data_IF_123450533592
#
_entry.id   IF_123450533592
#
_cell.length_a   1.000
_cell.length_b   1.000
_cell.length_c   1.000
_cell.angle_alpha   90.00
_cell.angle_beta   90.00
_cell.angle_gamma   90.00
#
_symmetry.space_group_name_H-M   'P 1'
#
loop_
_entity.id
_entity.type
_entity.pdbx_description
1 polymer ?
#
# COMPACT_ATOMS: atom_id res chain seq x y z
N UNK A 1 -11.24 6.63 26.26
CA UNK A 1 -10.73 6.61 24.78
C UNK A 1 -10.26 5.32 24.54
N UNK A 2 -11.59 4.77 23.08
CA UNK A 2 -11.13 3.72 22.72
C UNK A 2 -10.34 3.27 21.57
N UNK A 3 -9.36 2.42 21.70
CA UNK A 3 -8.05 2.42 20.96
C UNK A 3 -8.23 1.48 19.69
N UNK A 4 -9.37 1.68 19.01
CA UNK A 4 -9.79 0.50 17.85
C UNK A 4 -8.83 0.73 16.60
N UNK A 5 -8.07 2.34 16.61
CA UNK A 5 -7.35 2.38 15.12
C UNK A 5 -5.91 1.29 15.15
N UNK A 6 -5.23 1.80 16.43
CA UNK A 6 -4.11 1.08 16.42
C UNK A 6 -3.90 -0.35 15.96
N UNK A 7 -4.73 -1.34 16.93
CA UNK A 7 -5.38 -2.67 16.88
C UNK A 7 -5.70 -3.16 15.19
N UNK A 8 -6.24 -2.19 14.13
CA UNK A 8 -6.84 -2.79 13.09
C UNK A 8 -5.65 -2.80 11.94
N UNK A 9 -4.79 -1.74 11.80
CA UNK A 9 -3.19 -2.05 10.89
C UNK A 9 -2.42 -3.26 11.84
N UNK A 10 -2.20 -3.22 12.81
CA UNK A 10 -1.08 -4.24 13.13
C UNK A 10 -1.89 -5.91 13.25
N UNK A 11 -3.20 -6.00 13.33
CA UNK A 11 -3.81 -7.12 12.56
C UNK A 11 -3.55 -7.56 11.11
N UNK A 12 -3.99 -6.39 10.35
CA UNK A 12 -4.27 -6.45 9.05
C UNK A 12 -2.88 -7.36 8.42
N UNK A 13 -1.40 -6.89 8.75
CA UNK A 13 -0.34 -7.40 8.80
C UNK A 13 0.32 -8.50 9.37
N UNK A 14 -0.29 -9.11 11.03
CA UNK A 14 0.27 -9.90 10.81
C UNK A 14 -0.12 -11.51 10.09
N UNK A 15 -0.69 -11.14 8.96
CA UNK A 15 -1.01 -12.06 8.50
C UNK A 15 0.46 -12.79 7.52
N UNK A 16 1.26 -11.29 7.56
CA UNK A 16 2.52 -11.35 6.37
C UNK A 16 3.33 -12.06 6.99
N UNK A 17 4.06 -13.28 6.75
CA UNK A 17 5.29 -14.23 7.07
C UNK A 17 6.05 -13.72 7.52
N UNK A 18 6.83 -13.38 8.67
CA UNK A 18 8.46 -12.93 8.35
C UNK A 18 9.31 -13.43 8.02
N UNK A 19 9.48 -12.85 6.68
CA UNK A 19 10.73 -13.39 5.96
C UNK A 19 12.09 -13.86 6.39
N UNK A 20 12.40 -12.63 7.54
CA UNK A 20 13.71 -13.02 8.37
C UNK A 20 14.04 -14.17 8.99
N UNK A 21 15.31 -14.20 9.04
CA UNK A 21 15.88 -15.31 9.77
C UNK A 21 15.52 -15.31 11.52
N UNK A 22 15.23 -16.27 12.11
CA UNK A 22 14.53 -16.34 13.33
C UNK A 22 15.62 -15.25 14.29
N UNK A 23 16.81 -15.42 14.59
CA UNK A 23 17.97 -15.21 15.09
C UNK A 23 17.78 -13.67 15.22
N UNK A 24 17.50 -12.82 13.81
CA UNK A 24 17.17 -11.86 13.81
C UNK A 24 16.15 -11.05 14.12
N UNK A 25 15.31 -11.32 14.14
CA UNK A 25 13.95 -10.91 14.77
C UNK A 25 13.36 -10.58 16.76
N UNK A 26 14.74 -9.18 16.43
CA UNK A 26 14.88 -8.82 17.79
C UNK A 26 13.17 -7.71 17.89
N UNK A 27 13.02 -7.29 16.57
CA UNK A 27 11.64 -6.07 16.57
C UNK A 27 9.99 -7.00 16.09
N UNK A 28 9.58 -6.75 16.66
CA UNK A 28 8.07 -7.72 16.09
C UNK A 28 8.05 -6.84 14.80
N UNK A 29 7.56 -7.84 13.26
CA UNK A 29 7.34 -7.17 12.11
C UNK A 29 6.29 -5.98 12.17
N UNK A 30 5.03 -6.32 12.78
CA UNK A 30 3.88 -5.11 13.36
C UNK A 30 4.43 -4.19 13.79
N UNK A 31 5.70 -3.77 14.59
CA UNK A 31 6.13 -2.65 15.36
C UNK A 31 6.62 -1.96 14.38
N UNK A 32 7.69 -2.66 13.08
CA UNK A 32 8.01 -1.87 12.26
C UNK A 32 7.20 -1.55 11.31
N UNK A 33 6.34 -2.04 10.80
CA UNK A 33 5.47 -1.16 9.90
C UNK A 33 4.76 -0.13 10.49
N UNK A 34 4.51 -0.37 11.99
CA UNK A 34 3.80 0.46 12.50
C UNK A 34 4.48 2.01 12.65
N UNK A 35 5.67 1.44 13.07
CA UNK A 35 6.44 2.53 13.16
C UNK A 35 6.78 3.47 12.05
N UNK A 36 7.37 2.73 10.75
CA UNK A 36 7.42 3.26 9.14
C UNK A 36 6.22 3.69 8.89
N UNK A 37 4.92 3.58 8.86
CA UNK A 37 3.64 4.37 8.93
C UNK A 37 3.73 5.65 9.22
N UNK A 38 3.53 6.07 11.06
CA UNK A 38 3.85 6.79 11.52
C UNK A 38 5.06 7.62 10.81
N UNK A 39 5.75 7.55 10.80
CA UNK A 39 7.45 7.97 10.03
C UNK A 39 6.84 8.68 8.84
N UNK A 40 6.30 7.73 7.92
CA UNK A 40 5.85 8.50 6.79
C UNK A 40 5.13 9.26 6.46
N UNK A 41 3.94 9.05 6.98
CA UNK A 41 3.05 10.31 7.51
C UNK A 41 3.56 11.79 8.14
N UNK A 42 4.49 11.15 8.71
CA UNK A 42 4.84 12.64 9.07
C UNK A 42 6.47 13.37 8.48
N UNK A 43 6.45 12.98 7.02
CA UNK A 43 7.29 13.05 6.02
C UNK A 43 8.30 12.67 5.70
N UNK A 44 8.64 11.33 6.79
CA UNK A 44 10.23 11.29 6.06
C UNK A 44 10.15 10.13 5.30
N UNK A 45 11.37 10.44 4.41
CA UNK A 45 11.69 9.92 3.20
C UNK A 45 12.28 9.30 2.82
N UNK A 46 13.46 8.76 3.81
CA UNK A 46 14.42 7.68 4.05
C UNK A 46 14.56 6.67 5.40
N UNK A 47 15.17 5.56 5.31
CA UNK A 47 15.17 4.90 6.54
C UNK A 47 15.68 5.39 7.73
N UNK A 48 17.14 6.14 7.16
CA UNK A 48 17.44 7.56 8.11
C UNK A 48 16.96 8.05 9.01
N UNK A 49 16.01 8.60 8.26
CA UNK A 49 14.50 9.39 8.83
C UNK A 49 13.59 9.19 9.21
N UNK A 50 13.07 7.79 8.96
CA UNK A 50 12.26 6.87 9.99
C UNK A 50 13.01 6.87 11.34
N UNK A 51 14.16 6.37 11.15
CA UNK A 51 14.86 5.51 12.35
C UNK A 51 14.82 6.89 13.28
N UNK A 52 15.27 8.22 12.97
CA UNK A 52 15.88 9.59 13.83
C UNK A 52 13.75 9.92 14.16
N UNK A 53 12.78 10.22 13.47
CA UNK A 53 11.54 9.84 13.73
C UNK A 53 11.21 9.15 14.80
N UNK A 54 11.54 7.69 14.79
CA UNK A 54 11.37 6.62 16.02
C UNK A 54 11.99 7.08 17.07
N UNK A 55 13.23 7.49 17.00
CA UNK A 55 14.05 7.43 18.14
C UNK A 55 13.16 8.82 18.55
N UNK A 56 13.00 10.31 18.11
CA UNK A 56 12.66 11.29 18.70
C UNK A 56 10.94 11.14 19.72
N UNK A 57 10.01 9.99 19.01
CA UNK A 57 8.91 9.62 19.52
C UNK A 57 9.14 8.32 20.63
N UNK A 58 10.07 7.62 21.13
CA UNK A 58 10.54 6.54 21.19
C UNK A 58 9.82 6.31 22.52
N UNK A 59 9.94 7.11 23.67
CA UNK A 59 8.57 6.96 24.69
C UNK A 59 7.19 6.39 24.09
N UNK A 60 6.61 7.47 23.42
CA UNK A 60 5.22 7.01 22.95
C UNK A 60 5.05 5.55 22.69
N UNK A 61 5.83 5.50 21.28
CA UNK A 61 5.57 4.07 21.17
C UNK A 61 6.07 2.95 21.77
N UNK A 62 7.17 3.18 22.98
CA UNK A 62 7.16 2.28 23.69
C UNK A 62 5.77 1.88 24.62
N UNK A 63 5.34 3.11 24.90
CA UNK A 63 3.77 3.00 25.40
C UNK A 63 2.86 2.41 25.13
N UNK A 64 2.46 2.13 23.48
CA UNK A 64 1.55 1.86 22.34
C UNK A 64 2.04 0.57 22.29
N UNK A 65 3.34 0.18 21.73
CA UNK A 65 3.86 -0.99 21.52
C UNK A 65 4.67 -1.99 21.96
N UNK A 66 4.68 -1.09 23.67
CA UNK A 66 5.59 -1.85 24.58
C UNK A 66 7.03 -2.67 23.74
N UNK A 67 7.42 -1.82 23.01
CA UNK A 67 8.81 -1.96 22.80
C UNK A 67 9.95 -2.61 23.63
N UNK A 68 10.44 -3.91 23.29
CA UNK A 68 11.11 -4.79 24.73
C UNK A 68 12.57 -4.19 24.16
N UNK A 69 12.86 -4.05 22.98
CA UNK A 69 14.46 -3.92 22.29
C UNK A 69 14.53 -2.13 21.69
N UNK A 70 13.48 -1.01 22.53
CA UNK A 70 13.55 -0.37 21.81
C UNK A 70 13.21 0.03 19.90
N UNK A 71 14.02 1.38 19.40
CA UNK A 71 13.57 1.31 17.99
C UNK A 71 14.59 0.54 17.29
N UNK A 72 14.11 0.25 15.80
CA UNK A 72 14.50 -0.32 15.17
C UNK A 72 15.71 0.39 14.58
N UNK A 73 17.11 -0.40 14.13
CA UNK A 73 17.72 0.53 13.42
C UNK A 73 17.13 0.85 11.84
N UNK A 74 17.90 1.87 11.06
CA UNK A 74 17.80 2.17 9.78
C UNK A 74 18.09 1.29 8.84
N UNK A 75 19.09 0.56 9.40
CA UNK A 75 19.13 -1.02 8.83
C UNK A 75 18.51 -1.87 8.89
N UNK A 76 17.88 -1.86 9.88
CA UNK A 76 16.40 -3.19 10.38
C UNK A 76 15.38 -2.61 9.88
N UNK A 77 14.88 -1.33 9.25
CA UNK A 77 13.98 -0.97 7.90
C UNK A 77 14.10 -0.80 7.24
N UNK A 78 15.69 -0.76 6.54
CA UNK A 78 16.09 -1.34 5.12
C UNK A 78 16.16 -2.41 4.62
N UNK A 79 16.50 -3.84 5.31
CA UNK A 79 16.45 -4.89 5.34
C UNK A 79 15.14 -5.57 5.78
N UNK A 80 14.01 -4.82 6.00
CA UNK A 80 12.84 -5.88 6.27
C UNK A 80 12.09 -5.28 4.94
N UNK A 81 12.18 -4.47 4.54
CA UNK A 81 11.46 -3.92 3.52
C UNK A 81 12.05 -4.63 1.77
N UNK A 82 13.44 -4.75 2.30
CA UNK A 82 14.34 -5.34 1.25
C UNK A 82 13.56 -7.15 0.65
N UNK A 83 13.04 -7.48 1.46
CA UNK A 83 12.65 -9.13 2.16
C UNK A 83 11.44 -9.47 1.55
N UNK A 84 11.04 -8.51 1.78
CA UNK A 84 9.17 -8.76 2.09
C UNK A 84 8.66 -9.07 0.95
N UNK A 85 7.47 -9.63 0.80
CA UNK A 85 6.59 -10.18 -0.08
C UNK A 85 5.32 -8.80 -0.12
N UNK A 86 6.17 -8.07 -1.98
CA UNK A 86 5.22 -6.93 -1.84
C UNK A 86 4.25 -7.09 -2.44
N UNK A 87 3.43 -8.33 -2.97
CA UNK A 87 2.52 -8.52 -2.87
C UNK A 87 1.83 -8.93 -2.17
N UNK A 88 2.22 -9.89 -1.16
CA UNK A 88 1.39 -9.71 0.01
C UNK A 88 1.58 -8.44 0.68
N UNK A 89 2.59 -8.22 1.49
CA UNK A 89 1.83 -6.57 1.70
C UNK A 89 1.17 -5.29 1.23
N UNK A 90 1.42 -5.11 -0.28
CA UNK A 90 0.26 -4.33 -0.85
C UNK A 90 -1.15 -4.92 -0.46
N UNK A 91 -1.78 -6.22 -0.74
CA UNK A 91 -2.98 -6.81 -0.20
C UNK A 91 -3.47 -6.64 1.30
N UNK A 92 -1.88 -6.65 2.24
CA UNK A 92 -2.43 -6.26 3.43
C UNK A 92 -3.32 -4.87 3.67
N UNK A 93 -2.02 -4.02 2.71
CA UNK A 93 -2.34 -2.50 3.20
C UNK A 93 -3.81 -2.19 2.49
N UNK A 94 -4.02 -2.64 0.98
CA UNK A 94 -5.25 -2.32 0.50
C UNK A 94 -6.78 -3.10 1.66
N UNK A 95 -6.52 -4.12 2.07
CA UNK A 95 -7.62 -4.86 2.91
C UNK A 95 -7.97 -3.78 4.37
N UNK A 96 -6.61 -3.24 4.84
CA UNK A 96 -6.62 -1.99 6.08
C UNK A 96 -7.00 -1.50 5.35
N UNK A 97 -6.95 -0.78 4.49
CA UNK A 97 -7.39 0.75 3.41
C UNK A 97 -9.37 0.42 3.88
N UNK A 98 -9.22 -0.33 3.20
CA UNK A 98 -10.97 -1.03 2.61
C UNK A 98 -11.92 -1.00 4.34
N UNK A 99 -11.11 -1.73 5.16
CA UNK A 99 -12.12 -0.97 6.55
C UNK A 99 -12.00 -0.45 7.20
N UNK A 100 -10.88 0.84 7.07
CA UNK A 100 -11.08 2.16 7.07
C UNK A 100 -12.13 2.97 6.47
N UNK A 101 -12.73 2.16 4.98
CA UNK A 101 -13.92 2.72 4.55
C UNK A 101 -15.11 2.50 3.96
N UNK A 102 -15.72 2.78 4.35
CA UNK A 102 -17.43 2.70 3.56
C UNK A 102 -17.11 3.37 2.18
N UNK A 103 -17.32 2.46 1.43
CA UNK A 103 -17.51 3.34 0.34
C UNK A 103 -19.25 3.54 0.26
N UNK A 104 -19.11 4.55 -0.10
CA UNK A 104 -20.77 5.55 -0.58
C UNK A 104 -21.45 5.27 -1.61
N UNK A 105 -22.50 4.92 -1.77
CA UNK A 105 -22.98 5.14 -3.10
C UNK A 105 -22.47 6.02 -3.71
N UNK A 106 -22.17 6.31 -5.00
CA UNK A 106 -21.80 7.16 -5.85
C UNK A 106 -20.40 7.43 -5.23
N UNK A 107 -19.85 6.94 -5.19
CA UNK A 107 -18.21 7.14 -5.17
C UNK A 107 -17.27 7.04 -6.38
N UNK A 108 -17.25 8.40 -6.80
CA UNK A 108 -16.03 7.90 -7.57
C UNK A 108 -14.44 7.25 -8.02
N UNK A 109 -14.01 5.88 -8.67
CA UNK A 109 -13.14 5.96 -8.36
C UNK A 109 -12.27 6.19 -9.75
N UNK A 110 -10.98 6.63 -9.59
CA UNK A 110 -10.35 7.18 -10.79
C UNK A 110 -9.07 6.40 -10.68
N UNK A 111 -9.16 5.40 -11.81
CA UNK A 111 -8.13 5.04 -12.47
C UNK A 111 -6.99 5.96 -12.90
N UNK A 112 -5.82 5.40 -12.67
CA UNK A 112 -4.84 6.62 -12.83
C UNK A 112 -3.25 5.79 -13.14
N UNK A 113 -2.74 5.80 -14.29
CA UNK A 113 -0.92 5.52 -14.07
C UNK A 113 0.37 6.52 -13.35
N UNK A 114 0.80 5.66 -12.34
CA UNK A 114 1.92 6.98 -12.21
C UNK A 114 3.25 5.94 -12.56
N UNK A 115 4.22 6.91 -13.00
CA UNK A 115 5.99 6.40 -13.20
C UNK A 115 6.65 6.69 -11.75
N UNK A 116 6.96 5.82 -11.40
CA UNK A 116 7.69 6.01 -10.41
C UNK A 116 9.37 6.81 -10.46
N UNK A 117 9.67 7.97 -9.98
CA UNK A 117 10.82 8.97 -9.91
C UNK A 117 11.71 8.03 -8.97
N UNK A 118 12.73 8.23 -9.02
CA UNK A 118 14.18 7.00 -8.48
C UNK A 118 13.94 5.87 -8.72
N UNK A 119 12.80 5.05 -9.83
CA UNK A 119 12.62 4.14 -9.73
C UNK A 119 13.67 2.99 -10.79
N UNK A 120 14.40 3.78 -11.38
CA UNK A 120 15.18 3.09 -12.73
C UNK A 120 16.28 2.51 -11.84
N UNK A 121 16.53 1.19 -12.27
CA UNK A 121 17.56 0.27 -11.94
C UNK A 121 18.62 0.11 -12.72
N UNK A 122 19.68 1.05 -13.01
CA UNK A 122 20.88 0.99 -13.84
C UNK A 122 21.89 0.47 -14.06
N UNK A 123 21.83 -0.13 -12.48
CA UNK A 123 22.54 -1.79 -12.29
C UNK A 123 22.24 -3.07 -12.89
N UNK A 124 20.73 -3.06 -12.95
CA UNK A 124 20.15 -4.14 -13.87
C UNK A 124 19.28 -4.15 -15.19
N UNK A 125 19.65 -3.31 -15.45
CA UNK A 125 19.24 -2.24 -16.79
C UNK A 125 17.44 -2.34 -16.65
N UNK A 126 16.90 -2.38 -15.45
CA UNK A 126 15.28 -2.05 -15.48
C UNK A 126 15.14 -0.96 -15.83
N UNK A 127 13.97 -0.49 -16.45
CA UNK A 127 13.45 0.77 -16.53
C UNK A 127 12.61 1.34 -15.43
N UNK A 128 11.91 2.21 -15.32
CA UNK A 128 11.34 2.82 -14.39
C UNK A 128 10.39 1.96 -13.92
N UNK A 129 9.43 2.23 -12.65
CA UNK A 129 8.16 1.02 -12.11
C UNK A 129 7.46 1.85 -12.55
N UNK A 130 6.49 1.80 -13.42
CA UNK A 130 4.97 1.83 -13.91
C UNK A 130 4.24 1.25 -12.97
N UNK A 131 2.98 1.93 -12.32
CA UNK A 131 2.05 1.30 -11.41
C UNK A 131 0.78 2.06 -12.13
N UNK A 132 -0.81 1.36 -11.77
CA UNK A 132 -2.02 2.09 -12.19
C UNK A 132 -2.30 1.95 -10.71
N UNK A 133 -2.97 2.86 -10.12
CA UNK A 133 -3.40 2.95 -8.78
C UNK A 133 -5.23 3.21 -8.85
N UNK A 134 -6.01 3.11 -8.21
CA UNK A 134 -7.21 3.19 -8.01
C UNK A 134 -7.87 4.18 -6.69
N UNK A 135 -8.02 5.17 -6.92
CA UNK A 135 -8.29 6.34 -6.34
C UNK A 135 -9.70 6.68 -5.95
N UNK A 136 -9.87 6.96 -4.74
CA UNK A 136 -11.37 6.93 -4.04
C UNK A 136 -11.43 8.86 -3.96
N UNK A 137 -11.97 9.43 -4.81
CA UNK A 137 -12.28 10.82 -4.66
C UNK A 137 -12.46 11.41 -3.33
N UNK A 138 -13.82 10.55 -3.13
CA UNK A 138 -14.50 11.48 -1.49
C UNK A 138 -13.36 11.25 -0.29
N UNK A 139 -12.87 9.79 -0.46
CA UNK A 139 -12.17 9.16 0.52
C UNK A 139 -10.67 9.77 0.87
N UNK A 140 -10.36 10.42 -0.96
CA UNK A 140 -9.20 11.02 -0.34
C UNK A 140 -8.27 9.36 -0.57
N UNK A 141 -8.13 8.58 -0.49
CA UNK A 141 -7.53 7.47 -0.44
C UNK A 141 -7.58 6.41 -1.66
N UNK A 142 -6.28 5.56 -1.68
CA UNK A 142 -5.94 4.81 -2.84
C UNK A 142 -6.58 3.49 -2.44
N UNK A 143 -7.63 2.79 -3.22
CA UNK A 143 -8.01 1.15 -2.74
C UNK A 143 -7.07 0.32 -2.92
N UNK A 144 -6.54 0.52 -4.43
CA UNK A 144 -5.40 -0.36 -4.76
C UNK A 144 -4.37 0.11 -6.12
N UNK A 145 -3.48 -0.77 -5.67
CA UNK A 145 -2.40 -0.16 -6.41
C UNK A 145 -2.10 -2.09 -7.59
N UNK A 146 -1.51 -1.60 -8.98
CA UNK A 146 -0.98 -2.30 -9.56
C UNK A 146 0.24 -2.16 -10.30
N UNK A 147 1.20 -3.26 -9.94
CA UNK A 147 2.45 -2.82 -10.93
C UNK A 147 1.96 -3.29 -12.70
N UNK A 148 2.67 -2.18 -14.00
CA UNK A 148 2.44 -2.71 -14.51
C UNK A 148 3.87 -3.78 -15.12
N UNK A 149 3.22 -4.43 -16.10
CA UNK A 149 4.92 -5.21 -16.40
C UNK A 149 5.60 -4.89 -17.33
N UNK A 150 6.70 -5.44 -17.22
CA UNK A 150 7.65 -4.67 -18.35
C UNK A 150 7.72 -4.39 -20.06
N UNK A 151 7.15 -5.26 -20.20
CA UNK A 151 6.88 -5.29 -21.61
C UNK A 151 4.83 -4.96 -21.99
N UNK A 152 4.62 -4.52 -21.08
CA UNK A 152 2.95 -4.33 -21.28
C UNK A 152 2.92 -2.67 -21.12
N UNK A 153 1.61 -2.51 -21.17
CA UNK A 153 0.82 -0.93 -20.60
C UNK A 153 -0.07 -0.95 -19.90
N UNK A 154 -0.58 0.09 -19.43
CA UNK A 154 -1.37 0.34 -18.23
C UNK A 154 -2.46 -0.72 -18.53
N UNK A 155 -3.12 -0.84 -19.86
CA UNK A 155 -4.48 -1.27 -20.39
C UNK A 155 -4.51 -2.69 -19.62
N UNK A 156 -3.67 -3.52 -19.69
CA UNK A 156 -3.21 -5.10 -18.94
C UNK A 156 -3.46 -4.48 -17.31
N UNK A 157 -3.32 -4.02 -17.18
CA UNK A 157 -3.05 -3.85 -15.40
C UNK A 157 -4.24 -3.16 -14.76
N UNK A 158 -5.13 -2.62 -15.57
CA UNK A 158 -6.43 -1.71 -15.28
C UNK A 158 -7.69 -3.00 -14.66
N UNK A 159 -7.96 -4.41 -15.50
CA UNK A 159 -8.09 -5.08 -15.47
C UNK A 159 -7.61 -6.04 -14.39
N UNK A 160 -6.64 -6.19 -14.03
CA UNK A 160 -5.98 -6.91 -12.96
C UNK A 160 -6.33 -6.47 -11.28
N UNK A 161 -6.24 -5.12 -11.65
CA UNK A 161 -6.59 -4.12 -10.45
C UNK A 161 -8.27 -3.92 -10.01
N UNK A 162 -8.98 -3.87 -11.24
CA UNK A 162 -10.42 -3.98 -11.07
C UNK A 162 -11.03 -5.29 -10.16
N UNK A 163 -10.19 -6.38 -10.69
CA UNK A 163 -10.85 -7.51 -10.26
C UNK A 163 -10.41 -7.86 -8.50
N UNK A 164 -9.58 -6.93 -8.16
CA UNK A 164 -9.46 -7.03 -6.46
C UNK A 164 -10.03 -6.02 -5.96
N UNK A 165 -10.78 -5.21 -6.66
CA UNK A 165 -11.66 -3.93 -5.97
C UNK A 165 -13.06 -4.31 -5.48
N UNK A 166 -13.88 -3.92 -4.62
CA UNK A 166 -15.22 -3.95 -4.57
C UNK A 166 -15.56 -2.64 -5.35
N UNK A 167 -15.77 -2.24 -6.19
CA UNK A 167 -16.60 -1.03 -6.91
C UNK A 167 -17.76 -0.90 -7.05
N UNK A 168 -18.77 -1.58 -6.26
CA UNK A 168 -19.86 -1.47 -6.71
C UNK A 168 -20.64 -0.62 -6.21
N UNK A 169 -21.44 -0.02 -7.05
CA UNK A 169 -21.99 1.15 -6.93
C UNK A 169 -21.21 2.71 -7.44
N UNK A 170 -20.13 2.49 -6.90
CA UNK A 170 -19.06 3.21 -7.63
C UNK A 170 -19.27 3.71 -9.30
N UNK A 171 -18.76 5.28 -9.29
CA UNK A 171 -18.16 5.73 -11.04
C UNK A 171 -17.06 5.62 -11.09
N UNK A 172 -16.45 4.66 -12.31
CA UNK A 172 -15.08 4.57 -12.97
C UNK A 172 -15.12 5.34 -13.85
N UNK A 173 -13.73 6.48 -13.44
CA UNK A 173 -13.19 7.05 -14.14
C UNK A 173 -11.87 6.94 -15.04
N UNK A 174 -11.62 6.70 -15.89
CA UNK A 174 -10.11 6.50 -15.99
C UNK A 174 -9.60 7.70 -17.81
N UNK A 175 -8.56 7.58 -18.18
CA UNK A 175 -8.34 8.32 -19.27
C UNK A 175 -8.63 7.74 -20.18
N UNK A 176 -8.43 8.10 -21.47
CA UNK A 176 -9.28 8.16 -22.67
C UNK A 176 -7.90 6.47 -23.59
N UNK A 177 -6.75 6.42 -23.30
CA UNK A 177 -6.35 5.13 -23.05
C UNK A 177 -6.20 4.10 -22.93
N UNK A 178 -7.13 3.98 -21.44
CA UNK A 178 -7.73 3.07 -20.53
C UNK A 178 -9.14 2.99 -21.47
N UNK A 179 -9.54 3.51 -21.89
CA UNK A 179 -11.11 3.12 -22.37
C UNK A 179 -11.54 2.03 -23.29
N UNK A 180 -11.08 0.83 -23.23
CA UNK A 180 -11.32 -0.22 -24.06
C UNK A 180 -12.30 -1.07 -23.82
N UNK A 181 -12.87 -1.58 -24.66
CA UNK A 181 -14.17 -2.06 -24.73
C UNK A 181 -13.72 -3.72 -23.22
N UNK A 182 -13.07 -4.16 -23.75
CA UNK A 182 -12.34 -5.48 -22.92
C UNK A 182 -12.48 -4.74 -21.29
N UNK A 183 -11.89 -3.52 -21.38
CA UNK A 183 -12.43 -3.27 -19.74
C UNK A 183 -13.48 -3.03 -19.07
N UNK A 184 -14.09 -1.60 -19.58
CA UNK A 184 -15.38 -1.94 -20.07
C UNK A 184 -16.61 -2.91 -19.88
N UNK A 185 -16.36 -4.25 -20.53
CA UNK A 185 -17.43 -5.23 -20.22
C UNK A 185 -16.97 -5.69 -18.44
N UNK A 186 -15.70 -5.72 -18.63
CA UNK A 186 -15.54 -6.44 -16.98
C UNK A 186 -16.10 -5.86 -15.84
N UNK A 187 -16.46 -4.26 -15.98
CA UNK A 187 -16.80 -3.91 -15.57
C UNK A 187 -18.24 -3.66 -15.07
N UNK A 188 -18.68 -4.32 -16.52
CA UNK A 188 -20.63 -4.38 -16.24
C UNK A 188 -20.58 -5.94 -15.99
N UNK A 189 -19.55 -6.97 -16.37
CA UNK A 189 -19.67 -8.06 -15.41
C UNK A 189 -19.84 -7.95 -14.33
N UNK A 190 -19.11 -7.36 -13.34
CA UNK A 190 -18.99 -7.06 -11.95
C UNK A 190 -20.20 -6.54 -11.70
N UNK A 191 -21.46 -5.75 -12.37
CA UNK A 191 -22.57 -5.09 -12.20
C UNK A 191 -22.43 -3.90 -11.79
N UNK A 192 -21.71 -3.18 -12.24
CA UNK A 192 -21.89 -1.73 -11.74
C UNK A 192 -22.05 -0.69 -12.53
N UNK A 193 -22.50 0.23 -12.21
CA UNK A 193 -22.88 1.70 -12.46
C UNK A 193 -22.31 2.30 -13.58
N UNK A 194 -21.77 2.73 -14.85
CA UNK A 194 -21.66 3.29 -16.20
C UNK A 194 -21.96 4.84 -16.00
N UNK A 195 -20.98 5.70 -16.28
CA UNK A 195 -21.14 7.34 -16.37
C UNK A 195 -20.52 7.97 -15.46
#
# INVERSE_FOLDING_TARGET
>A
MENHSTASIIKHFETIKDPRIDRQKRHKLGDIFFITLCAVIAGADGWVAVAEFGKAKEKWFTEVLKLKNGIPSHDTFGNVFAVIDIDEFAQCFSRWVADLTTLSAGEVIAIDGKCLRNSIDTASGKSAIYMVSAWASKNQLVLGQQKVDEKSNEITAIPKLLQKLDITGAVITMDAMGCQTAVVQKIIEQKRITC
#
